data_IF_803432858397
#
_entry.id   IF_803432858397
#
_cell.length_a   1.000
_cell.length_b   1.000
_cell.length_c   1.000
_cell.angle_alpha   90.00
_cell.angle_beta   90.00
_cell.angle_gamma   90.00
#
_symmetry.space_group_name_H-M   'P 1'
#
loop_
_entity.id
_entity.type
_entity.pdbx_description
1 polymer ?
#
# COMPACT_ATOMS: atom_id res chain seq x y z
N UNK A 1 9.99 -23.20 24.97
CA UNK A 1 10.48 -21.99 24.83
C UNK A 1 9.66 -21.08 24.25
N UNK A 2 10.06 -19.93 24.78
CA UNK A 2 9.01 -18.50 24.64
C UNK A 2 8.59 -18.54 22.77
N UNK A 3 7.91 -17.90 22.80
CA UNK A 3 7.32 -17.42 21.41
C UNK A 3 8.35 -15.90 21.53
N UNK A 4 8.40 -15.70 20.05
CA UNK A 4 9.09 -14.36 19.96
C UNK A 4 8.14 -13.11 19.45
N UNK A 5 8.54 -11.48 19.53
CA UNK A 5 7.78 -10.43 19.87
C UNK A 5 6.55 -10.64 18.67
N UNK A 6 6.59 -11.40 17.89
CA UNK A 6 5.44 -11.44 16.81
C UNK A 6 4.61 -12.75 16.64
N UNK A 7 4.95 -13.60 18.43
CA UNK A 7 3.95 -14.28 18.89
C UNK A 7 4.21 -15.48 18.14
N UNK A 8 5.47 -15.78 17.28
CA UNK A 8 6.12 -16.83 16.76
C UNK A 8 6.63 -17.67 17.20
N UNK A 9 6.62 -19.34 16.54
CA UNK A 9 7.28 -19.81 18.24
C UNK A 9 8.71 -19.90 17.88
N UNK A 10 9.45 -20.59 18.53
CA UNK A 10 10.74 -21.16 17.79
C UNK A 10 10.72 -22.77 17.52
N UNK A 11 11.00 -22.88 16.74
CA UNK A 11 10.91 -23.96 15.73
C UNK A 11 12.34 -24.41 15.12
N UNK A 12 12.39 -25.48 14.38
CA UNK A 12 13.63 -26.08 13.56
C UNK A 12 12.93 -26.50 12.29
N UNK A 13 13.71 -26.52 10.92
CA UNK A 13 13.00 -26.94 9.91
C UNK A 13 12.58 -28.32 9.71
N UNK A 14 13.40 -29.17 10.45
CA UNK A 14 13.44 -30.52 10.57
C UNK A 14 11.51 -31.29 11.67
N UNK A 15 11.06 -30.22 12.25
CA UNK A 15 9.83 -30.15 12.52
C UNK A 15 8.81 -29.33 12.16
N UNK A 16 8.71 -29.03 11.07
CA UNK A 16 7.82 -28.30 10.50
C UNK A 16 7.49 -29.79 8.95
N UNK A 17 5.95 -29.40 9.00
CA UNK A 17 5.08 -30.67 8.26
C UNK A 17 4.74 -30.09 6.78
N UNK A 18 4.71 -30.36 5.87
CA UNK A 18 4.88 -30.44 4.62
C UNK A 18 3.28 -30.08 4.70
N UNK A 19 2.27 -29.33 4.23
CA UNK A 19 1.20 -29.39 4.34
C UNK A 19 0.25 -28.92 2.66
N UNK A 20 1.26 -28.58 1.56
CA UNK A 20 0.84 -28.18 0.50
C UNK A 20 2.02 -28.28 -0.53
N UNK A 21 2.10 -28.97 -1.81
CA UNK A 21 3.37 -28.94 -2.42
C UNK A 21 2.34 -28.04 -3.75
N UNK A 22 3.56 -26.55 -4.21
CA UNK A 22 3.16 -26.12 -5.87
C UNK A 22 4.17 -26.70 -6.71
N UNK A 23 3.74 -26.10 -7.67
CA UNK A 23 4.95 -25.76 -8.74
C UNK A 23 6.05 -24.82 -8.63
N UNK A 24 6.13 -23.75 -7.79
CA UNK A 24 7.50 -23.25 -7.66
C UNK A 24 7.70 -22.54 -6.25
N UNK A 25 6.56 -23.27 -5.27
CA UNK A 25 6.23 -23.21 -3.70
C UNK A 25 6.09 -24.52 -2.87
N UNK A 26 6.49 -24.85 -1.64
CA UNK A 26 6.04 -25.90 -0.50
C UNK A 26 5.84 -24.78 0.62
N UNK A 27 4.17 -25.21 1.31
CA UNK A 27 4.34 -24.91 2.22
C UNK A 27 4.24 -25.85 3.00
N UNK A 28 4.74 -25.54 4.43
CA UNK A 28 5.20 -26.33 5.59
C UNK A 28 4.83 -25.77 6.53
N UNK A 29 3.67 -26.59 7.43
CA UNK A 29 3.29 -26.00 9.01
C UNK A 29 4.46 -26.29 9.69
N UNK A 30 4.62 -24.89 10.65
CA UNK A 30 5.58 -24.68 11.94
C UNK A 30 4.54 -25.45 12.83
N UNK A 31 5.07 -26.32 13.45
CA UNK A 31 4.24 -27.02 14.52
C UNK A 31 2.79 -27.20 14.31
N UNK A 32 2.13 -26.98 16.06
CA UNK A 32 0.92 -26.91 16.00
C UNK A 32 0.12 -25.72 16.30
N UNK A 33 1.48 -24.57 14.94
CA UNK A 33 0.74 -22.91 15.22
C UNK A 33 -0.40 -22.87 14.27
N UNK A 34 -0.33 -21.38 14.05
CA UNK A 34 -1.09 -20.41 13.21
C UNK A 34 -0.28 -19.83 11.93
N UNK A 35 1.30 -20.49 11.84
CA UNK A 35 1.99 -20.30 11.29
C UNK A 35 2.41 -21.51 10.37
N UNK A 36 3.14 -20.41 9.23
CA UNK A 36 3.35 -21.33 7.82
C UNK A 36 4.57 -20.96 7.38
N UNK A 37 5.39 -21.90 7.02
CA UNK A 37 7.05 -21.52 6.61
C UNK A 37 6.62 -21.76 4.63
N UNK A 38 6.74 -20.61 4.10
CA UNK A 38 6.36 -20.56 2.61
C UNK A 38 7.83 -20.54 1.86
N UNK A 39 8.19 -21.82 1.30
CA UNK A 39 9.49 -22.13 0.79
C UNK A 39 9.67 -22.05 -0.75
N UNK A 40 10.18 -21.03 -1.16
CA UNK A 40 10.17 -20.92 -2.88
C UNK A 40 11.53 -22.18 -3.61
N UNK A 41 10.84 -22.65 -4.82
CA UNK A 41 11.72 -23.56 -5.07
C UNK A 41 12.50 -22.84 -6.48
N UNK A 42 13.70 -23.34 -6.54
CA UNK A 42 14.08 -22.86 -8.44
C UNK A 42 14.31 -23.48 -9.52
N UNK A 43 12.75 -23.38 -9.82
CA UNK A 43 11.47 -23.54 -10.66
C UNK A 43 11.17 -22.49 -11.94
N UNK A 44 11.47 -22.43 -12.88
CA UNK A 44 10.12 -21.58 -13.83
C UNK A 44 9.99 -22.23 -14.80
N UNK A 45 8.65 -21.87 -14.83
CA UNK A 45 7.79 -22.98 -15.80
C UNK A 45 7.19 -22.09 -17.23
N UNK A 46 7.42 -22.58 -18.47
CA UNK A 46 6.87 -22.75 -19.54
C UNK A 46 5.56 -23.19 -20.21
N UNK A 47 5.20 -23.06 -20.91
CA UNK A 47 3.98 -23.23 -22.21
C UNK A 47 3.07 -24.26 -21.10
N UNK A 48 1.91 -23.49 -21.08
CA UNK A 48 0.51 -24.26 -20.84
C UNK A 48 1.38 -25.70 -18.90
N UNK A 49 2.66 -24.78 -18.66
CA UNK A 49 3.18 -25.54 -17.43
C UNK A 49 3.34 -26.97 -17.30
N UNK A 50 3.25 -27.35 -18.34
CA UNK A 50 3.77 -28.80 -18.56
C UNK A 50 5.36 -28.93 -18.52
N UNK A 51 6.01 -27.66 -19.08
CA UNK A 51 7.71 -27.74 -18.95
C UNK A 51 7.80 -26.67 -17.78
N UNK A 52 9.20 -27.35 -16.83
CA UNK A 52 9.77 -27.18 -16.02
C UNK A 52 11.25 -26.91 -15.95
N UNK A 53 11.66 -26.09 -15.76
CA UNK A 53 13.24 -25.33 -16.44
C UNK A 53 13.99 -25.05 -14.46
N UNK A 54 14.96 -25.77 -14.32
CA UNK A 54 15.59 -25.31 -13.36
C UNK A 54 16.24 -23.79 -13.65
N UNK A 55 16.37 -23.00 -12.43
CA UNK A 55 17.49 -21.81 -12.41
C UNK A 55 17.56 -21.93 -11.29
N UNK A 56 19.11 -21.85 -11.23
CA UNK A 56 19.54 -21.92 -9.55
C UNK A 56 19.57 -20.30 -9.44
N UNK A 57 19.12 -20.43 -7.78
CA UNK A 57 19.04 -19.11 -7.12
C UNK A 57 17.76 -18.35 -7.34
N UNK A 58 16.70 -18.76 -8.33
CA UNK A 58 15.74 -18.43 -8.68
C UNK A 58 14.99 -17.86 -7.43
N UNK A 59 14.94 -19.55 -6.32
CA UNK A 59 13.75 -19.29 -5.22
C UNK A 59 14.56 -18.23 -4.30
N UNK A 60 15.62 -17.73 -3.88
CA UNK A 60 16.16 -16.57 -3.32
C UNK A 60 15.49 -15.58 -4.02
N UNK A 61 15.57 -15.72 -5.54
CA UNK A 61 15.18 -13.85 -5.56
C UNK A 61 13.04 -13.83 -5.62
N UNK A 62 13.00 -14.98 -5.83
CA UNK A 62 11.47 -14.94 -5.49
C UNK A 62 11.09 -14.75 -3.84
N UNK A 63 12.00 -15.23 -3.38
CA UNK A 63 11.60 -14.95 -1.92
C UNK A 63 11.96 -13.30 -1.74
N UNK A 64 13.10 -13.01 -2.03
CA UNK A 64 13.29 -11.47 -1.72
C UNK A 64 12.26 -10.88 -2.42
N UNK A 65 12.12 -10.60 -3.78
CA UNK A 65 11.24 -9.91 -4.20
C UNK A 65 9.47 -9.87 -3.24
N UNK A 66 9.43 -11.07 -2.97
CA UNK A 66 7.57 -11.19 -2.45
C UNK A 66 8.02 -10.64 -0.76
N UNK A 67 9.20 -10.93 -0.06
CA UNK A 67 9.12 -10.20 1.31
C UNK A 67 9.49 -8.62 0.96
N UNK A 68 9.80 -8.14 0.22
CA UNK A 68 10.70 -6.57 0.25
C UNK A 68 8.97 -6.11 -0.59
N UNK A 69 8.05 -6.43 -1.39
CA UNK A 69 6.73 -6.18 -1.77
C UNK A 69 5.98 -6.17 -0.63
N UNK A 70 5.90 -7.35 -0.16
CA UNK A 70 4.82 -7.23 1.17
C UNK A 70 5.22 -6.56 2.71
N UNK A 71 6.50 -6.02 2.68
CA UNK A 71 7.46 -5.31 3.64
C UNK A 71 6.81 -3.95 3.29
N UNK A 72 6.79 -4.21 2.38
CA UNK A 72 6.35 -2.46 1.67
C UNK A 72 4.82 -2.45 1.67
N UNK A 73 4.00 -3.17 1.24
CA UNK A 73 2.77 -3.05 1.71
C UNK A 73 2.24 -2.80 2.88
N UNK A 74 2.79 -3.73 3.47
CA UNK A 74 2.36 -3.74 5.31
C UNK A 74 2.85 -2.15 6.02
N UNK A 75 4.11 -2.04 5.54
CA UNK A 75 4.53 -0.48 5.68
C UNK A 75 3.68 0.62 5.48
N UNK A 76 2.84 0.40 4.21
CA UNK A 76 1.56 1.23 3.69
C UNK A 76 0.41 1.20 4.93
N UNK A 77 -0.12 0.11 4.91
CA UNK A 77 -0.91 -0.19 6.10
C UNK A 77 -1.94 -1.57 5.36
N UNK A 78 -1.74 -2.00 4.16
CA UNK A 78 -1.86 -2.99 3.79
C UNK A 78 -1.91 -4.40 4.58
N UNK A 79 -2.77 -5.23 4.81
CA UNK A 79 -3.02 -6.27 5.37
C UNK A 79 -2.49 -7.73 4.53
N UNK A 80 -1.65 -7.69 4.73
CA UNK A 80 -0.85 -9.13 4.25
C UNK A 80 -0.95 -10.27 5.25
N UNK A 81 -0.33 -11.72 4.49
CA UNK A 81 -0.27 -12.64 5.39
C UNK A 81 1.14 -12.32 5.83
N UNK A 82 1.87 -11.80 5.23
CA UNK A 82 3.46 -11.60 5.51
C UNK A 82 3.78 -11.34 6.77
N UNK A 83 4.64 -12.22 7.43
CA UNK A 83 5.09 -11.68 8.96
C UNK A 83 6.26 -11.61 8.72
N UNK A 84 7.44 -12.37 8.52
CA UNK A 84 8.85 -11.85 8.21
C UNK A 84 9.59 -13.08 7.39
N UNK A 85 10.63 -12.39 7.08
CA UNK A 85 12.00 -13.39 6.11
C UNK A 85 12.47 -14.10 6.96
N UNK A 86 13.10 -15.95 6.77
CA UNK A 86 13.10 -16.58 7.64
C UNK A 86 14.58 -16.83 7.14
N UNK A 87 14.78 -17.14 5.57
CA UNK A 87 16.07 -17.56 5.37
C UNK A 87 16.43 -17.20 3.95
N UNK A 88 16.98 -16.75 2.93
CA UNK A 88 17.14 -16.49 1.52
C UNK A 88 15.96 -17.00 0.78
N UNK A 89 15.74 -18.06 0.75
CA UNK A 89 14.65 -18.98 0.08
C UNK A 89 13.12 -19.45 0.76
N UNK A 90 13.11 -18.57 2.25
CA UNK A 90 11.76 -19.09 2.94
C UNK A 90 11.52 -17.97 3.77
N UNK A 91 10.05 -17.59 3.80
CA UNK A 91 9.22 -16.38 4.21
C UNK A 91 8.21 -17.33 5.96
N UNK A 92 7.83 -16.51 6.86
CA UNK A 92 7.05 -16.53 7.82
C UNK A 92 5.97 -15.95 7.59
N UNK A 93 4.54 -16.75 7.11
CA UNK A 93 3.77 -16.33 6.80
C UNK A 93 2.47 -16.89 8.09
N UNK A 94 0.81 -16.20 8.18
CA UNK A 94 -0.33 -16.48 8.91
C UNK A 94 -0.81 -17.54 7.68
N UNK A 95 -1.03 -19.04 8.37
CA UNK A 95 -1.61 -19.78 7.86
C UNK A 95 -3.17 -19.45 7.24
N UNK A 96 -3.39 -18.90 6.05
CA UNK A 96 -4.33 -19.11 5.24
C UNK A 96 -5.38 -19.87 4.56
N UNK A 97 -6.27 -19.83 4.74
CA UNK A 97 -7.40 -20.81 3.96
C UNK A 97 -7.43 -19.94 2.22
N UNK A 98 -6.82 -20.20 1.47
CA UNK A 98 -6.88 -19.54 0.56
C UNK A 98 -8.35 -19.28 -0.83
N UNK A 99 -8.45 -18.26 -0.93
CA UNK A 99 -9.60 -18.56 -1.77
C UNK A 99 -8.78 -19.40 -3.48
N UNK A 100 -9.88 -19.88 -4.00
CA UNK A 100 -9.29 -20.54 -5.18
C UNK A 100 -10.03 -19.37 -5.80
N UNK A 101 -8.89 -18.28 -6.29
CA UNK A 101 -9.29 -16.93 -7.00
C UNK A 101 -8.45 -15.96 -7.14
N UNK A 102 -7.98 -16.02 -9.01
CA UNK A 102 -6.57 -15.02 -9.11
C UNK A 102 -7.48 -13.71 -9.89
N UNK A 103 -7.29 -12.70 -8.91
CA UNK A 103 -7.60 -11.05 -9.01
C UNK A 103 -6.30 -10.68 -9.99
N UNK A 104 -6.95 -10.38 -11.15
CA UNK A 104 -5.59 -9.60 -12.15
C UNK A 104 -6.42 -8.16 -12.25
N UNK A 105 -5.45 -7.54 -11.53
CA UNK A 105 -6.15 -5.62 -12.06
C UNK A 105 -4.97 -5.50 -13.47
N UNK A 106 -5.57 -4.53 -14.40
CA UNK A 106 -4.51 -4.28 -15.97
C UNK A 106 -4.45 -2.38 -15.81
N UNK A 107 -3.54 -2.40 -15.72
CA UNK A 107 -3.51 -0.51 -16.65
C UNK A 107 -3.39 -0.54 -18.03
N UNK A 108 -2.40 -2.06 -18.93
CA UNK A 108 -2.23 -1.90 -20.01
C UNK A 108 -2.49 -3.14 -20.68
N UNK A 109 -3.75 -3.44 -21.94
CA UNK A 109 -4.05 -3.79 -22.32
C UNK A 109 -3.23 -5.03 -23.25
N UNK A 110 -2.63 -6.36 -22.68
CA UNK A 110 -1.67 -7.08 -23.03
C UNK A 110 -2.02 -8.70 -22.81
N UNK A 111 -1.24 -9.39 -23.61
CA UNK A 111 -1.41 -10.73 -23.06
C UNK A 111 -2.92 -11.44 -23.40
N UNK A 112 -3.65 -12.05 -22.09
CA UNK A 112 -4.72 -13.30 -22.10
C UNK A 112 -5.76 -12.26 -22.37
N UNK A 113 -5.59 -10.64 -21.81
CA UNK A 113 -6.46 -9.74 -22.46
C UNK A 113 -7.23 -9.72 -23.84
N UNK A 114 -5.87 -9.66 -25.00
CA UNK A 114 -6.22 -9.21 -26.05
C UNK A 114 -6.45 -10.66 -26.95
N UNK A 115 -6.17 -11.54 -26.20
CA UNK A 115 -6.93 -12.41 -26.75
C UNK A 115 -8.31 -13.19 -26.84
N UNK A 116 -9.40 -12.61 -25.80
CA UNK A 116 -10.25 -12.36 -25.42
C UNK A 116 -10.80 -11.70 -26.09
N UNK A 117 -10.10 -10.17 -26.65
CA UNK A 117 -10.51 -8.67 -27.18
C UNK A 117 -9.74 -8.64 -28.39
N UNK A 118 -10.39 -9.19 -29.21
CA UNK A 118 -9.07 -9.44 -30.53
C UNK A 118 -9.95 -7.75 -31.31
N UNK A 119 -10.70 -7.08 -30.76
CA UNK A 119 -10.77 -5.95 -31.24
C UNK A 119 -10.13 -4.79 -30.87
N UNK A 120 -10.00 -5.11 -29.59
CA UNK A 120 -8.96 -4.22 -28.67
C UNK A 120 -7.53 -3.94 -29.08
N UNK A 121 -6.34 -3.42 -29.59
CA UNK A 121 -5.32 -2.81 -29.73
C UNK A 121 -4.21 -3.03 -28.48
N UNK A 122 -3.27 -3.83 -28.66
CA UNK A 122 -2.04 -3.83 -27.50
C UNK A 122 -1.82 -2.44 -27.37
N UNK A 123 -1.71 -2.07 -26.27
CA UNK A 123 -0.98 -0.64 -25.33
C UNK A 123 -2.27 -0.16 -24.59
N UNK A 124 -3.31 -0.16 -25.01
CA UNK A 124 -4.71 0.35 -24.66
C UNK A 124 -4.81 0.68 -22.67
N UNK A 125 -5.13 1.71 -22.56
CA UNK A 125 -4.65 2.08 -21.25
C UNK A 125 -6.46 2.06 -20.60
N UNK A 126 -6.38 1.65 -19.34
CA UNK A 126 -7.62 1.31 -18.80
C UNK A 126 -7.37 2.49 -17.47
N UNK A 127 -8.50 3.30 -17.56
CA UNK A 127 -8.79 4.38 -16.48
C UNK A 127 -10.10 3.86 -15.81
N UNK A 128 -10.46 3.67 -14.87
CA UNK A 128 -9.51 2.96 -13.95
C UNK A 128 -8.82 1.58 -13.95
N UNK A 129 -7.29 1.10 -13.46
CA UNK A 129 -7.15 -0.33 -13.63
C UNK A 129 -8.80 -1.38 -14.08
N UNK A 130 -8.59 -1.81 -15.21
CA UNK A 130 -9.41 -3.07 -15.15
C UNK A 130 -8.92 -4.26 -14.26
N UNK A 131 -10.40 -4.35 -13.23
CA UNK A 131 -10.29 -5.42 -12.70
C UNK A 131 -10.70 -7.09 -12.76
N UNK A 132 -10.20 -8.00 -13.08
CA UNK A 132 -10.50 -9.23 -13.93
C UNK A 132 -10.31 -10.24 -12.52
N UNK A 133 -11.35 -11.15 -12.45
CA UNK A 133 -11.31 -12.57 -11.63
C UNK A 133 -11.39 -13.46 -12.73
N UNK A 134 -10.43 -14.67 -12.13
CA UNK A 134 -10.03 -16.05 -12.99
C UNK A 134 -10.48 -17.00 -11.38
N UNK A 135 -11.33 -17.92 -11.76
CA UNK A 135 -11.47 -19.08 -11.24
C UNK A 135 -10.38 -20.04 -10.91
N UNK A 136 -9.69 -20.15 -10.09
CA UNK A 136 -8.72 -21.47 -10.42
C UNK A 136 -9.00 -22.89 -10.22
N UNK A 137 -9.16 -23.63 -11.28
CA UNK A 137 -9.00 -24.86 -11.81
C UNK A 137 -7.95 -25.48 -12.68
N UNK A 138 -7.29 -26.36 -11.76
CA UNK A 138 -6.29 -26.89 -11.97
C UNK A 138 -6.36 -28.16 -13.45
N UNK A 139 -7.62 -28.42 -13.47
CA UNK A 139 -7.97 -29.29 -14.15
C UNK A 139 -8.82 -28.80 -15.66
N UNK A 140 -9.46 -27.86 -15.48
CA UNK A 140 -10.27 -26.96 -16.66
C UNK A 140 -9.41 -25.91 -17.36
N UNK A 141 -8.49 -25.32 -16.60
CA UNK A 141 -7.36 -23.99 -16.72
C UNK A 141 -8.46 -23.00 -16.05
N UNK A 142 -7.65 -22.04 -15.46
CA UNK A 142 -8.21 -21.10 -14.90
C UNK A 142 -9.18 -19.98 -15.74
N UNK A 143 -10.81 -19.74 -15.60
CA UNK A 143 -11.72 -19.66 -16.06
C UNK A 143 -12.13 -18.02 -15.51
N UNK A 144 -12.37 -17.45 -16.62
CA UNK A 144 -12.83 -15.58 -16.26
C UNK A 144 -14.32 -16.02 -15.59
N UNK A 145 -14.21 -15.30 -14.47
CA UNK A 145 -15.52 -15.40 -13.59
C UNK A 145 -15.90 -13.85 -13.61
N UNK A 146 -17.45 -13.59 -13.90
CA UNK A 146 -17.57 -11.55 -13.71
C UNK A 146 -17.91 -11.85 -12.20
N UNK A 147 -18.12 -10.67 -11.83
CA UNK A 147 -18.40 -10.17 -9.76
C UNK A 147 -20.02 -11.22 -9.65
N UNK A 148 -20.88 -11.05 -10.64
CA UNK A 148 -21.73 -11.92 -10.59
C UNK A 148 -22.01 -13.35 -10.06
N UNK A 149 -21.33 -13.85 -11.34
CA UNK A 149 -20.63 -15.59 -11.42
C UNK A 149 -20.32 -15.46 -10.09
N UNK A 150 -19.31 -14.96 -9.82
CA UNK A 150 -18.73 -15.01 -7.80
C UNK A 150 -19.95 -15.25 -6.80
N UNK A 151 -20.70 -14.06 -6.97
CA UNK A 151 -21.26 -13.94 -6.09
C UNK A 151 -23.14 -14.85 -6.02
N UNK A 152 -23.15 -15.13 -6.77
CA UNK A 152 -23.88 -16.40 -7.12
C UNK A 152 -23.44 -17.69 -6.92
N UNK A 153 -22.46 -17.70 -6.50
CA UNK A 153 -21.82 -19.24 -7.19
C UNK A 153 -21.60 -19.96 -5.45
N UNK A 154 -21.88 -19.00 -4.21
CA UNK A 154 -22.40 -19.22 -3.08
C UNK A 154 -20.98 -19.45 -2.19
N UNK A 155 -19.72 -19.32 -3.02
CA UNK A 155 -18.54 -19.92 -2.48
C UNK A 155 -18.40 -18.83 -1.05
N UNK A 156 -17.90 -20.41 -0.44
CA UNK A 156 -17.66 -20.19 1.24
C UNK A 156 -16.72 -20.40 1.45
N UNK A 157 -15.52 -20.22 1.90
CA UNK A 157 -14.57 -20.49 2.61
C UNK A 157 -14.28 -20.06 4.27
N UNK A 158 -13.61 -20.94 5.07
CA UNK A 158 -13.83 -20.83 6.66
C UNK A 158 -14.64 -19.89 6.98
N UNK A 159 -15.91 -20.42 6.93
CA UNK A 159 -17.37 -19.79 7.27
C UNK A 159 -17.59 -18.27 6.43
N UNK A 160 -17.12 -17.96 6.08
CA UNK A 160 -17.13 -16.79 4.80
C UNK A 160 -17.75 -16.67 4.04
N UNK A 161 -18.82 -16.80 3.14
CA UNK A 161 -19.58 -16.22 2.10
C UNK A 161 -18.90 -15.42 1.62
N UNK A 162 -18.53 -15.48 0.23
CA UNK A 162 -18.41 -14.27 -0.63
C UNK A 162 -19.53 -13.84 -1.46
N UNK A 163 -19.79 -12.87 -0.73
CA UNK A 163 -20.78 -11.54 -1.28
C UNK A 163 -20.61 -10.46 -1.34
N UNK A 164 -21.51 -9.82 -1.94
CA UNK A 164 -21.32 -8.31 -2.81
C UNK A 164 -20.01 -7.58 -2.05
N UNK A 165 -20.69 -7.49 -0.56
CA UNK A 165 -19.19 -6.47 0.18
C UNK A 165 -17.99 -7.28 0.31
N UNK A 166 -17.76 -8.63 0.00
CA UNK A 166 -16.33 -9.12 -0.02
C UNK A 166 -15.36 -9.17 -1.36
N UNK A 167 -16.45 -8.95 -2.28
CA UNK A 167 -16.04 -8.62 -3.70
C UNK A 167 -15.84 -7.05 -3.93
N UNK A 168 -16.87 -6.58 -3.19
CA UNK A 168 -16.21 -4.88 -3.52
C UNK A 168 -14.50 -4.90 -2.66
N UNK A 169 -14.95 -5.73 -0.95
CA UNK A 169 -13.07 -5.35 -0.65
C UNK A 169 -12.18 -5.65 -1.19
N UNK A 170 -12.24 -6.82 -1.52
CA UNK A 170 -11.22 -7.46 -2.41
C UNK A 170 -11.15 -6.62 -4.04
N UNK A 171 -12.11 -6.53 -4.61
CA UNK A 171 -11.69 -5.33 -5.91
C UNK A 171 -10.84 -4.07 -5.33
N UNK A 172 -11.06 -3.69 -4.34
CA UNK A 172 -10.93 -2.26 -4.27
C UNK A 172 -9.16 -2.37 -3.63
N UNK A 173 -8.79 -3.54 -2.88
CA UNK A 173 -7.38 -3.73 -2.09
C UNK A 173 -7.07 -4.16 -3.20
N UNK A 174 -7.48 -5.35 -4.52
CA UNK A 174 -6.38 -5.76 -4.98
C UNK A 174 -5.77 -4.63 -6.21
N UNK A 175 -6.73 -3.36 -6.66
CA UNK A 175 -6.57 -2.68 -7.64
C UNK A 175 -5.81 -1.52 -6.89
N UNK A 176 -5.83 -1.03 -5.06
CA UNK A 176 -5.04 -0.37 -4.36
C UNK A 176 -3.67 -0.87 -4.38
N UNK A 177 -3.35 -1.99 -4.16
CA UNK A 177 -2.22 -3.20 -4.27
C UNK A 177 -1.39 -2.45 -5.45
N UNK A 178 -2.51 -3.18 -6.79
CA UNK A 178 -2.00 -2.34 -8.08
C UNK A 178 -1.08 -0.81 -8.12
N UNK A 179 -2.11 -0.57 -7.21
CA UNK A 179 -1.56 1.55 -7.66
C UNK A 179 -0.89 1.77 -7.12
N UNK A 180 -0.47 1.37 -5.73
CA UNK A 180 0.90 1.28 -5.19
C UNK A 180 2.02 1.02 -5.51
N UNK A 181 1.96 -0.19 -6.15
CA UNK A 181 3.02 -0.83 -6.89
C UNK A 181 3.64 -0.21 -8.16
N UNK A 182 2.29 0.05 -8.67
CA UNK A 182 2.66 0.90 -9.86
C UNK A 182 3.53 2.42 -9.78
N UNK A 183 2.85 2.65 -9.10
CA UNK A 183 3.37 4.31 -8.79
C UNK A 183 4.54 4.20 -7.96
N UNK A 184 5.12 3.17 -7.27
CA UNK A 184 6.46 2.79 -7.00
C UNK A 184 7.69 2.28 -8.12
N UNK A 185 6.91 1.83 -8.94
CA UNK A 185 8.30 1.19 -10.00
C UNK A 185 7.80 2.71 -11.21
N UNK A 186 7.22 3.11 -11.37
CA UNK A 186 7.02 4.20 -12.32
C UNK A 186 8.02 5.51 -11.76
N UNK A 187 8.47 5.23 -10.52
CA UNK A 187 9.52 6.20 -9.30
C UNK A 187 10.99 5.79 -10.24
N UNK A 188 11.10 4.32 -10.02
CA UNK A 188 12.53 3.98 -11.37
C UNK A 188 12.12 3.85 -12.43
N UNK A 189 11.35 4.43 -13.28
CA UNK A 189 11.32 4.36 -14.84
C UNK A 189 10.91 3.26 -15.43
N UNK A 190 9.95 2.30 -14.39
CA UNK A 190 9.08 1.38 -14.87
C UNK A 190 7.39 1.28 -15.12
N UNK A 191 6.81 0.95 -16.24
CA UNK A 191 5.66 0.64 -16.37
C UNK A 191 5.16 -1.08 -15.83
N UNK A 192 4.26 -0.72 -14.71
CA UNK A 192 3.56 -1.63 -14.42
C UNK A 192 2.41 -1.80 -15.39
N UNK A 193 2.22 -3.30 -16.06
CA UNK A 193 1.59 -3.47 -16.77
C UNK A 193 0.32 -4.02 -16.08
N UNK A 194 0.23 -5.61 -15.59
CA UNK A 194 -0.37 -5.84 -14.95
C UNK A 194 0.28 -6.73 -13.87
N UNK A 195 -0.79 -6.96 -12.87
CA UNK A 195 -0.72 -7.69 -11.72
C UNK A 195 -1.83 -8.57 -11.02
N UNK A 196 -1.39 -9.81 -10.64
CA UNK A 196 -2.14 -10.68 -9.91
C UNK A 196 -1.89 -10.88 -8.84
N UNK A 197 -3.03 -10.95 -7.88
CA UNK A 197 -3.01 -10.94 -6.33
C UNK A 197 -4.43 -12.14 -5.98
N UNK A 198 -3.66 -12.59 -5.00
CA UNK A 198 -4.42 -13.59 -4.88
C UNK A 198 -5.02 -13.25 -2.74
N UNK A 199 -6.11 -14.18 -2.19
CA UNK A 199 -6.57 -13.35 -1.32
C UNK A 199 -6.62 -14.99 -0.54
N UNK A 200 -6.13 -14.67 0.75
CA UNK A 200 -6.65 -15.92 1.66
C UNK A 200 -7.42 -15.05 3.20
N UNK A 201 -8.13 -16.57 4.00
CA UNK A 201 -9.11 -16.04 4.63
C UNK A 201 -7.99 -16.62 6.22
N UNK A 202 -7.66 -15.50 7.00
CA UNK A 202 -6.87 -15.69 8.50
C UNK A 202 -7.99 -16.75 9.46
N UNK A 203 -7.61 -17.77 9.84
CA UNK A 203 -8.50 -18.72 10.51
C UNK A 203 -8.08 -18.16 12.19
N UNK A 204 -7.19 -17.61 12.45
CA UNK A 204 -7.42 -17.14 13.97
C UNK A 204 -8.43 -16.00 14.39
N UNK A 205 -8.81 -15.31 13.13
CA UNK A 205 -9.90 -14.35 13.63
C UNK A 205 -11.14 -14.86 13.50
N UNK A 206 -11.00 -16.59 12.77
CA UNK A 206 -12.03 -17.42 12.21
C UNK A 206 -12.72 -18.31 12.87
N UNK A 207 -12.53 -18.60 14.22
CA UNK A 207 -13.11 -18.97 15.32
C UNK A 207 -14.24 -18.45 15.43
N UNK A 208 -15.84 -18.36 14.76
CA UNK A 208 -16.96 -18.35 15.01
C UNK A 208 -17.31 -17.52 16.33
N UNK A 209 -17.17 -16.48 16.91
CA UNK A 209 -17.43 -15.78 18.16
C UNK A 209 -18.99 -16.50 18.26
N UNK A 210 -19.14 -17.48 18.95
CA UNK A 210 -20.12 -17.66 19.44
C UNK A 210 -21.12 -16.71 19.67
N UNK A 211 -22.46 -16.66 19.01
CA UNK A 211 -22.87 -14.72 19.01
C UNK A 211 -22.44 -14.09 17.94
N UNK A 212 -23.07 -14.02 16.78
CA UNK A 212 -22.91 -12.36 16.64
C UNK A 212 -21.77 -11.33 16.41
N UNK A 213 -20.50 -11.88 15.97
CA UNK A 213 -19.73 -10.51 16.21
C UNK A 213 -18.90 -10.25 14.98
N UNK A 214 -18.81 -8.84 14.82
CA UNK A 214 -17.97 -8.15 13.52
C UNK A 214 -17.09 -8.09 13.12
N UNK A 215 -15.95 -9.10 12.46
CA UNK A 215 -15.38 -9.45 12.33
C UNK A 215 -15.41 -9.82 10.89
N UNK A 216 -16.07 -10.49 10.23
CA UNK A 216 -15.98 -11.02 8.57
C UNK A 216 -15.33 -10.20 7.56
N UNK A 217 -15.25 -8.98 7.73
CA UNK A 217 -13.90 -7.77 6.51
C UNK A 217 -12.76 -8.28 7.16
N UNK A 218 -12.60 -8.64 8.49
CA UNK A 218 -11.17 -8.35 9.02
C UNK A 218 -10.39 -9.80 8.42
N UNK A 219 -10.86 -11.00 7.94
CA UNK A 219 -10.48 -12.21 7.98
C UNK A 219 -9.72 -11.94 6.29
N UNK A 220 -10.03 -11.34 5.37
CA UNK A 220 -9.55 -11.57 4.05
C UNK A 220 -8.31 -10.54 4.06
N UNK A 221 -7.43 -11.14 4.02
CA UNK A 221 -5.79 -10.39 3.37
C UNK A 221 -5.35 -11.04 2.62
N UNK A 222 -4.40 -10.15 1.89
CA UNK A 222 -3.60 -10.20 0.51
C UNK A 222 -2.54 -11.56 0.86
N UNK A 223 -2.64 -12.44 0.41
CA UNK A 223 -1.77 -13.88 0.66
C UNK A 223 -1.05 -14.52 -0.49
N UNK A 224 -0.36 -15.67 -0.49
CA UNK A 224 0.11 -15.62 -1.84
C UNK A 224 2.00 -15.34 -1.76
N UNK A 225 2.06 -14.96 -3.10
CA UNK A 225 3.27 -14.33 -3.11
C UNK A 225 3.05 -13.67 -4.26
N UNK A 226 3.43 -12.11 -4.20
CA UNK A 226 4.31 -11.45 -5.04
C UNK A 226 5.66 -11.00 -5.64
N UNK A 227 5.99 -11.93 -6.57
CA UNK A 227 7.42 -11.87 -7.33
C UNK A 227 7.38 -11.54 -8.62
N UNK A 228 8.51 -11.28 -9.63
CA UNK A 228 8.08 -11.27 -10.58
C UNK A 228 7.56 -12.49 -11.68
N UNK A 229 7.03 -13.46 -10.88
CA UNK A 229 5.96 -13.97 -11.90
C UNK A 229 5.01 -13.80 -11.82
N UNK A 230 4.41 -12.87 -11.00
CA UNK A 230 3.20 -12.18 -10.38
C UNK A 230 2.40 -11.41 -11.46
N UNK A 231 3.43 -10.21 -12.02
CA UNK A 231 3.32 -9.15 -12.70
C UNK A 231 3.68 -9.56 -14.18
N UNK A 232 3.34 -7.97 -15.15
CA UNK A 232 4.44 -7.61 -16.16
C UNK A 232 4.71 -6.20 -15.54
N UNK A 233 5.98 -6.13 -15.89
CA UNK A 233 7.01 -5.15 -15.64
C UNK A 233 7.81 -4.78 -17.17
N UNK A 234 7.44 -3.41 -17.35
CA UNK A 234 8.60 -3.05 -18.50
C UNK A 234 9.57 -1.89 -18.08
N UNK A 235 10.75 -1.93 -18.72
CA UNK A 235 11.15 -0.93 -18.61
C UNK A 235 11.22 0.44 -19.45
N UNK A 236 10.94 1.29 -18.84
CA UNK A 236 10.42 2.21 -19.99
C UNK A 236 8.78 1.74 -19.86
N UNK A 237 8.48 2.43 -21.06
CA UNK A 237 7.22 2.49 -21.75
C UNK A 237 7.15 1.09 -23.16
N UNK A 238 8.39 0.04 -23.18
CA UNK A 238 8.67 -0.81 -24.18
C UNK A 238 8.28 -1.91 -23.80
N UNK A 239 7.25 -2.55 -24.34
CA UNK A 239 6.67 -3.89 -24.74
C UNK A 239 7.99 -4.83 -25.06
N UNK A 240 8.70 -4.31 -25.24
CA UNK A 240 10.09 -5.29 -25.75
C UNK A 240 11.48 -5.86 -24.55
N UNK A 241 11.36 -4.39 -23.92
CA UNK A 241 12.08 -4.58 -22.65
C UNK A 241 11.32 -4.98 -21.08
N UNK A 242 11.10 -6.26 -21.13
CA UNK A 242 10.21 -6.76 -20.43
C UNK A 242 11.23 -7.57 -19.21
N UNK A 243 10.89 -6.89 -17.61
CA UNK A 243 11.87 -7.79 -16.50
C UNK A 243 11.03 -8.68 -15.89
N UNK A 244 9.97 -9.36 -16.38
CA UNK A 244 9.22 -10.07 -15.88
C UNK A 244 9.22 -11.91 -16.37
N UNK A 245 8.23 -12.65 -16.11
CA UNK A 245 8.32 -14.04 -16.45
C UNK A 245 7.72 -13.84 -18.13
N UNK A 246 7.05 -12.95 -18.81
CA UNK A 246 6.68 -13.06 -19.86
C UNK A 246 7.37 -12.80 -20.58
N UNK A 247 8.70 -12.56 -20.97
CA UNK A 247 9.86 -12.10 -22.17
C UNK A 247 10.50 -13.89 -21.86
N UNK A 248 10.21 -14.61 -20.68
CA UNK A 248 10.48 -15.66 -21.14
C UNK A 248 9.06 -17.41 -21.51
N UNK A 249 8.02 -16.41 -21.52
CA UNK A 249 6.87 -16.95 -21.96
C UNK A 249 6.75 -16.94 -23.60
N UNK A 250 7.50 -15.73 -24.27
CA UNK A 250 7.00 -15.19 -25.45
C UNK A 250 8.25 -15.97 -25.97
N UNK A 251 8.97 -17.11 -25.61
CA UNK A 251 10.24 -17.67 -26.44
C UNK A 251 9.89 -18.95 -27.04
N UNK A 252 10.17 -19.29 -28.15
CA UNK A 252 9.50 -20.55 -28.74
C UNK A 252 10.61 -21.38 -28.59
N UNK A 253 11.69 -21.34 -28.07
CA UNK A 253 13.04 -22.26 -27.62
C UNK A 253 13.83 -21.56 -26.33
N UNK A 254 13.58 -22.49 -25.67
CA UNK A 254 14.81 -22.14 -23.89
C UNK A 254 16.09 -22.74 -24.48
N UNK A 255 16.59 -21.99 -24.35
CA UNK A 255 17.91 -21.85 -24.12
C UNK A 255 18.62 -21.53 -22.97
N UNK A 256 19.59 -21.67 -22.36
CA UNK A 256 20.55 -21.79 -21.31
C UNK A 256 21.05 -19.95 -20.75
N UNK A 257 20.90 -19.65 -22.38
CA UNK A 257 21.33 -18.34 -22.05
C UNK A 257 20.22 -17.76 -21.80
N UNK A 258 18.59 -17.77 -22.28
CA UNK A 258 17.53 -16.99 -21.75
C UNK A 258 17.27 -17.01 -20.11
N UNK A 259 17.80 -18.40 -19.81
CA UNK A 259 17.73 -18.65 -18.36
C UNK A 259 18.46 -17.82 -17.38
N UNK A 260 20.12 -17.24 -18.11
CA UNK A 260 20.59 -16.11 -17.85
C UNK A 260 20.20 -14.77 -17.52
N UNK A 261 19.70 -14.70 -18.88
CA UNK A 261 18.97 -13.11 -18.99
C UNK A 261 17.66 -13.33 -17.85
N UNK A 262 17.17 -14.12 -18.01
CA UNK A 262 15.77 -14.28 -17.07
C UNK A 262 16.53 -14.00 -15.44
N UNK A 263 17.38 -14.48 -14.99
CA UNK A 263 18.22 -14.49 -13.64
C UNK A 263 18.53 -12.64 -13.18
N UNK A 264 19.01 -12.71 -14.63
CA UNK A 264 19.47 -10.96 -14.51
C UNK A 264 18.71 -9.92 -14.46
N UNK A 265 17.24 -10.21 -15.13
CA UNK A 265 16.19 -8.98 -14.85
C UNK A 265 15.56 -9.40 -13.37
N UNK A 266 15.33 -10.95 -13.16
CA UNK A 266 14.82 -11.08 -11.52
C UNK A 266 16.07 -10.30 -10.78
N UNK A 267 17.59 -10.32 -10.86
CA UNK A 267 17.99 -9.61 -9.92
C UNK A 267 18.32 -8.10 -9.87
N UNK A 268 18.29 -7.64 -10.96
CA UNK A 268 17.78 -6.13 -11.13
C UNK A 268 16.99 -5.28 -10.33
N UNK A 269 15.22 -6.67 -10.63
CA UNK A 269 14.50 -5.96 -9.55
C UNK A 269 14.32 -6.08 -8.36
N UNK A 270 15.16 -6.84 -7.81
CA UNK A 270 15.03 -7.00 -5.96
C UNK A 270 16.44 -5.98 -6.21
N UNK A 271 17.41 -5.54 -6.65
CA UNK A 271 18.00 -4.59 -6.34
C UNK A 271 17.23 -3.35 -6.79
N UNK A 272 15.88 -2.66 -7.23
CA UNK A 272 15.43 -1.82 -7.64
C UNK A 272 14.13 -1.60 -6.39
N UNK A 273 13.81 -2.73 -5.58
CA UNK A 273 12.82 -3.34 -4.73
C UNK A 273 13.73 -2.68 -3.14
N UNK A 274 14.88 -2.66 -2.99
CA UNK A 274 15.27 -1.95 -2.09
C UNK A 274 15.23 -1.37 -1.83
N UNK A 275 15.29 -0.24 -2.49
CA UNK A 275 14.77 1.76 -2.77
C UNK A 275 13.26 1.54 -2.41
N UNK A 276 12.28 0.76 -2.56
CA UNK A 276 10.66 1.09 -2.66
C UNK A 276 10.72 1.87 -1.23
N UNK A 277 11.21 1.22 0.01
CA UNK A 277 11.10 2.12 1.49
C UNK A 277 12.30 2.82 1.91
N UNK A 278 12.91 3.28 1.16
CA UNK A 278 13.85 4.78 1.14
C UNK A 278 12.76 5.51 1.83
N UNK A 279 13.48 6.36 3.06
CA UNK A 279 12.75 7.41 3.85
C UNK A 279 12.53 8.61 2.93
N UNK A 280 11.07 9.24 2.97
CA UNK A 280 11.31 10.41 1.97
C UNK A 280 12.19 11.36 1.89
N UNK A 281 12.30 12.09 1.18
CA UNK A 281 13.23 13.38 1.03
C UNK A 281 12.66 14.33 1.49
N UNK A 282 11.09 14.72 1.24
CA UNK A 282 10.21 15.87 1.70
C UNK A 282 9.62 16.05 2.95
N UNK A 283 10.06 16.94 3.45
CA UNK A 283 10.00 17.30 5.19
C UNK A 283 8.85 18.22 5.33
N UNK A 284 8.08 18.69 6.62
CA UNK A 284 6.91 19.22 7.31
C UNK A 284 7.92 19.85 7.92
N UNK A 285 7.60 21.56 8.24
CA UNK A 285 7.80 22.38 9.45
C UNK A 285 6.75 22.59 9.89
N UNK A 286 6.13 22.79 11.18
CA UNK A 286 5.23 23.32 12.04
C UNK A 286 5.42 24.30 12.97
N UNK A 287 5.60 25.64 12.60
CA UNK A 287 5.47 27.00 12.66
C UNK A 287 4.92 27.20 14.04
N UNK A 288 5.14 27.31 15.09
CA UNK A 288 3.97 27.89 15.94
C UNK A 288 4.02 29.41 16.49
N UNK A 289 2.83 30.23 16.63
CA UNK A 289 3.16 31.69 17.35
C UNK A 289 3.51 31.59 18.59
N UNK A 290 2.85 30.43 19.33
CA UNK A 290 2.70 30.46 20.95
C UNK A 290 2.91 29.08 21.07
N UNK A 291 3.59 28.98 22.17
CA UNK A 291 3.74 27.69 23.35
C UNK A 291 3.03 26.60 23.25
N UNK A 292 1.55 27.49 23.81
CA UNK A 292 0.41 27.37 23.91
C UNK A 292 -0.32 26.82 22.84
N UNK A 293 0.24 26.62 21.66
CA UNK A 293 -0.41 26.04 20.64
C UNK A 293 0.61 24.55 20.35
N UNK A 294 0.93 23.84 21.40
CA UNK A 294 1.92 23.06 20.84
C UNK A 294 1.32 21.54 21.24
N UNK A 295 0.72 21.04 21.67
CA UNK A 295 -0.55 20.30 21.64
C UNK A 295 -1.19 20.13 20.38
N UNK A 296 -1.43 21.22 19.76
CA UNK A 296 -1.79 20.65 18.31
C UNK A 296 -0.91 20.75 17.25
N UNK A 297 0.20 21.37 17.39
CA UNK A 297 1.14 20.88 16.59
C UNK A 297 1.61 19.51 16.44
N UNK A 298 1.89 19.37 17.88
CA UNK A 298 2.07 17.88 17.61
C UNK A 298 0.98 17.00 17.84
N UNK A 299 -0.22 17.03 17.33
CA UNK A 299 -1.32 16.39 16.72
C UNK A 299 -1.28 16.30 15.63
N UNK A 300 -0.72 17.53 14.48
CA UNK A 300 -0.41 17.62 13.28
C UNK A 300 1.06 16.61 13.02
N UNK A 301 1.93 16.43 13.52
CA UNK A 301 3.15 15.96 13.69
C UNK A 301 2.62 14.51 13.70
N UNK A 302 1.92 14.07 14.69
CA UNK A 302 1.38 13.24 14.77
C UNK A 302 0.60 12.45 13.64
N UNK A 303 -0.03 12.79 12.83
CA UNK A 303 -0.20 12.83 10.94
C UNK A 303 0.32 12.17 10.57
N UNK A 304 1.53 13.70 10.45
CA UNK A 304 2.46 13.39 9.55
C UNK A 304 3.34 12.37 9.38
N UNK A 305 3.63 11.99 10.59
CA UNK A 305 4.64 10.83 11.04
C UNK A 305 4.04 9.78 10.92
N UNK A 306 2.64 9.51 10.46
CA UNK A 306 1.22 8.44 10.18
C UNK A 306 1.53 7.92 8.84
N UNK A 307 1.58 9.11 8.02
CA UNK A 307 1.95 9.82 6.49
C UNK A 307 3.52 9.37 5.92
N UNK A 308 4.53 9.16 6.71
CA UNK A 308 5.85 8.63 6.41
C UNK A 308 6.61 10.04 6.06
N UNK A 309 5.70 11.27 6.59
CA UNK A 309 6.46 12.55 6.26
C UNK A 309 6.97 12.94 7.60
N UNK A 310 8.50 13.47 7.54
CA UNK A 310 8.90 13.58 9.04
C UNK A 310 9.12 15.11 9.11
N UNK A 311 8.40 15.41 9.87
CA UNK A 311 8.01 16.87 10.79
C UNK A 311 8.73 17.53 11.99
N UNK A 312 9.35 18.80 11.75
CA UNK A 312 9.82 19.76 13.03
C UNK A 312 8.76 20.68 12.97
N UNK A 313 9.38 21.07 14.42
CA UNK A 313 7.90 21.91 15.57
C UNK A 313 8.64 23.22 15.85
N UNK A 314 8.86 24.37 15.13
CA UNK A 314 9.88 25.74 16.17
C UNK A 314 8.59 26.59 16.19
N UNK A 315 9.19 27.32 17.18
CA UNK A 315 8.33 28.69 17.98
C UNK A 315 8.60 29.36 17.09
N UNK A 316 8.13 30.66 16.72
CA UNK A 316 8.57 32.08 16.28
C UNK A 316 7.40 32.87 16.05
N UNK A 317 7.52 34.00 16.27
CA UNK A 317 6.27 35.08 15.94
C UNK A 317 6.81 36.07 14.80
N UNK A 318 5.65 36.61 14.02
CA UNK A 318 5.43 37.70 13.43
C UNK A 318 6.47 38.97 14.10
N UNK A 319 4.97 39.20 14.67
CA UNK A 319 5.01 40.31 15.42
C UNK A 319 6.27 40.67 16.60
N UNK A 320 6.32 39.76 17.23
CA UNK A 320 7.20 39.60 18.21
C UNK A 320 9.11 39.46 18.00
N UNK A 321 8.97 38.84 16.67
CA UNK A 321 10.29 38.29 16.36
C UNK A 321 10.74 38.16 14.98
N UNK A 322 9.84 39.05 14.16
CA UNK A 322 9.81 39.27 12.82
C UNK A 322 11.47 38.94 11.87
N UNK A 323 12.73 39.09 12.82
CA UNK A 323 14.37 39.13 12.08
C UNK A 323 14.55 37.17 12.53
N UNK A 324 14.12 36.76 13.28
CA UNK A 324 14.57 35.76 13.91
C UNK A 324 13.86 34.57 13.24
N UNK A 325 11.72 34.84 12.64
CA UNK A 325 11.14 34.18 11.50
C UNK A 325 11.58 34.30 10.03
N UNK A 326 12.63 35.30 9.54
CA UNK A 326 13.36 35.32 8.23
C UNK A 326 14.38 34.50 8.24
N UNK A 327 15.34 34.33 9.71
CA UNK A 327 16.73 33.68 9.69
C UNK A 327 16.10 32.08 9.32
N UNK A 328 15.13 31.91 10.25
CA UNK A 328 14.40 30.38 10.75
C UNK A 328 14.03 30.14 8.93
N UNK A 329 13.35 30.75 8.08
CA UNK A 329 12.99 30.64 6.64
C UNK A 329 14.23 30.33 6.16
N UNK A 330 15.10 31.22 5.87
CA UNK A 330 16.28 30.84 4.93
C UNK A 330 17.04 29.61 5.60
N UNK A 331 17.20 29.27 6.74
CA UNK A 331 17.84 28.04 7.44
C UNK A 331 17.08 26.75 6.42
N UNK A 332 16.12 26.99 6.73
CA UNK A 332 15.09 25.49 6.21
C UNK A 332 14.99 25.99 4.55
N UNK A 333 15.33 26.94 3.94
CA UNK A 333 15.35 26.95 2.20
C UNK A 333 16.72 26.46 1.83
N UNK A 334 17.77 26.52 2.58
CA UNK A 334 18.90 26.43 2.61
C UNK A 334 19.52 25.03 2.18
N UNK A 335 18.65 24.14 2.77
CA UNK A 335 18.76 22.80 2.30
C UNK A 335 18.56 22.13 1.12
N UNK A 336 17.86 22.45 0.42
CA UNK A 336 17.61 22.04 -0.72
C UNK A 336 16.68 21.05 -0.60
N UNK A 337 15.70 20.62 0.24
CA UNK A 337 14.66 19.61 0.94
C UNK A 337 13.56 19.94 0.35
N UNK A 338 12.43 19.24 -0.18
CA UNK A 338 11.74 19.70 -0.46
C UNK A 338 10.62 20.19 0.37
N UNK A 339 10.03 21.09 1.17
CA UNK A 339 9.52 21.44 2.52
C UNK A 339 7.99 22.10 2.31
N UNK A 340 7.22 21.79 2.79
CA UNK A 340 5.57 22.33 3.21
C UNK A 340 5.88 23.04 4.91
N UNK A 341 5.69 24.14 4.97
CA UNK A 341 5.32 25.34 6.08
C UNK A 341 3.87 25.03 6.34
N UNK A 342 3.62 24.62 8.02
CA UNK A 342 2.31 24.51 8.75
C UNK A 342 2.52 25.70 9.82
N UNK A 343 1.54 26.91 9.40
CA UNK A 343 1.71 27.74 10.59
C UNK A 343 0.66 27.24 11.62
N UNK A 344 0.96 27.36 13.01
CA UNK A 344 -0.46 27.79 13.42
C UNK A 344 -0.29 28.76 14.58
N UNK A 345 -0.92 30.06 14.42
CA UNK A 345 -1.47 31.05 15.16
C UNK A 345 -2.99 31.18 15.54
N UNK A 346 -2.75 31.63 16.57
CA UNK A 346 -4.09 31.83 17.19
C UNK A 346 -4.07 33.29 17.07
N UNK A 347 -5.63 33.82 17.34
CA UNK A 347 -6.30 34.96 16.71
C UNK A 347 -5.62 35.53 15.67
N UNK A 348 -5.17 36.98 15.72
CA UNK A 348 -4.67 37.83 14.27
C UNK A 348 -3.21 36.90 13.67
N UNK A 349 -3.71 36.79 11.98
CA UNK A 349 -2.86 35.90 11.93
C UNK A 349 -1.87 36.19 10.69
N UNK A 350 -0.60 37.17 11.51
CA UNK A 350 0.19 37.64 10.57
C UNK A 350 1.38 37.00 9.97
N UNK A 351 1.90 35.53 10.95
CA UNK A 351 2.82 34.55 10.61
C UNK A 351 2.64 34.04 9.06
N UNK A 352 1.51 33.74 8.95
CA UNK A 352 1.00 32.66 7.55
C UNK A 352 0.93 33.63 6.66
N UNK A 353 0.96 34.76 6.34
CA UNK A 353 1.16 36.33 5.59
C UNK A 353 2.61 36.17 5.45
N UNK A 354 3.22 36.42 6.26
CA UNK A 354 4.39 36.87 6.31
C UNK A 354 5.53 35.67 5.59
N UNK A 355 5.15 34.38 5.90
CA UNK A 355 5.99 33.50 5.27
C UNK A 355 5.26 33.38 3.83
N UNK A 356 4.33 33.20 3.44
CA UNK A 356 3.61 33.29 2.27
C UNK A 356 3.99 33.86 1.16
N UNK A 357 4.12 35.39 1.58
CA UNK A 357 4.68 36.52 1.28
C UNK A 357 6.20 36.44 0.76
N UNK A 358 7.02 35.30 1.43
CA UNK A 358 8.46 35.48 1.78
C UNK A 358 9.22 34.39 1.13
N UNK A 359 8.27 33.17 1.05
CA UNK A 359 9.09 31.57 0.75
C UNK A 359 8.33 31.77 -1.06
N UNK A 360 9.35 30.78 -1.99
CA UNK A 360 8.19 30.28 -3.00
C UNK A 360 7.60 28.67 -2.42
N UNK A 361 8.06 28.49 -1.39
CA UNK A 361 7.41 26.92 -0.83
C UNK A 361 6.17 26.88 -0.10
N UNK A 362 5.29 26.26 -0.36
CA UNK A 362 4.25 25.81 -0.06
C UNK A 362 3.62 26.14 1.54
N UNK A 363 2.92 27.34 1.91
CA UNK A 363 2.53 27.79 3.34
C UNK A 363 1.13 27.02 3.99
N UNK A 364 0.57 26.61 4.64
CA UNK A 364 -0.67 25.70 4.67
C UNK A 364 -0.94 26.58 6.72
N UNK A 365 -2.02 27.76 6.28
CA UNK A 365 -2.21 27.44 7.80
C UNK A 365 -3.18 26.96 8.22
N UNK A 366 -3.00 26.65 9.76
CA UNK A 366 -3.90 25.76 10.06
C UNK A 366 -3.87 26.31 12.13
N UNK A 367 -5.36 26.88 11.81
CA UNK A 367 -5.10 27.61 13.62
C UNK A 367 -6.84 26.52 14.19
N UNK A 368 -6.31 26.27 15.58
CA UNK A 368 -7.16 25.89 16.35
C UNK A 368 -8.52 26.49 16.51
N UNK A 369 -9.50 25.41 15.94
CA UNK A 369 -10.72 26.26 16.03
C UNK A 369 -11.34 25.59 17.33
N UNK A 370 -11.78 26.49 18.56
CA UNK A 370 -11.75 26.39 19.34
C UNK A 370 -13.23 27.11 19.98
N UNK A 371 -14.00 26.60 20.38
CA UNK A 371 -16.00 27.58 20.76
C UNK A 371 -15.39 28.74 20.85
N UNK A 372 -14.57 29.40 20.93
CA UNK A 372 -13.87 30.99 21.29
C UNK A 372 -13.45 31.71 20.21
N UNK A 373 -12.87 30.36 19.04
CA UNK A 373 -12.20 31.42 18.01
C UNK A 373 -13.44 31.76 17.50
N UNK A 374 -13.46 33.12 17.01
CA UNK A 374 -14.05 34.30 16.57
C UNK A 374 -14.40 34.10 14.93
N UNK A 375 -15.10 34.24 14.11
CA UNK A 375 -15.64 34.08 12.77
C UNK A 375 -14.48 35.37 12.35
N UNK A 376 -14.07 35.83 13.44
CA UNK A 376 -12.90 37.17 12.37
C UNK A 376 -11.31 36.68 12.59
N UNK A 377 -11.14 35.40 13.32
CA UNK A 377 -10.20 35.13 13.91
C UNK A 377 -9.80 34.11 12.37
N UNK A 378 -10.56 33.55 11.74
CA UNK A 378 -10.54 32.98 10.75
C UNK A 378 -10.70 33.53 9.61
N UNK A 379 -11.21 34.55 9.67
CA UNK A 379 -10.80 35.79 8.55
C UNK A 379 -9.53 36.56 8.47
N UNK A 380 -8.65 36.61 9.59
CA UNK A 380 -7.12 36.70 9.54
C UNK A 380 -6.36 35.66 8.21
N UNK A 381 -6.69 34.75 8.44
CA UNK A 381 -6.45 33.52 7.76
C UNK A 381 -6.59 33.43 6.03
N UNK A 382 -7.67 33.67 5.81
CA UNK A 382 -8.69 33.63 4.44
C UNK A 382 -8.30 34.81 3.82
N UNK A 383 -8.49 36.05 4.07
CA UNK A 383 -8.25 37.67 3.75
C UNK A 383 -7.17 37.98 3.55
N UNK A 384 -6.50 37.61 2.89
CA UNK A 384 -4.57 37.95 2.76
C UNK A 384 -4.56 39.33 1.25
N UNK A 385 -3.57 39.42 1.51
CA UNK A 385 -3.41 40.98 -0.07
C UNK A 385 -3.21 40.03 -0.90
N UNK A 386 -4.16 40.40 -2.19
CA UNK A 386 -4.31 40.17 -3.30
C UNK A 386 -3.17 39.68 -4.19
N UNK A 387 -1.54 40.72 -3.82
CA UNK A 387 -0.66 40.81 -4.98
C UNK A 387 0.36 39.73 -4.05
N UNK A 388 0.46 38.23 -4.49
CA UNK A 388 1.74 37.75 -4.38
C UNK A 388 2.13 36.94 -3.00
N UNK A 389 0.67 36.79 -2.50
CA UNK A 389 0.54 35.50 -1.57
C UNK A 389 -0.17 34.52 -1.79
N UNK A 390 0.47 33.49 -1.64
CA UNK A 390 -0.12 32.34 -1.68
C UNK A 390 -0.31 30.92 -1.08
N UNK A 391 -1.13 31.31 0.07
CA UNK A 391 -1.31 31.01 1.47
C UNK A 391 -2.84 29.80 1.59
N UNK A 392 -2.64 28.80 2.02
CA UNK A 392 -3.89 27.90 2.01
C UNK A 392 -4.64 27.72 3.82
N UNK A 393 -5.82 27.75 3.76
CA UNK A 393 -5.97 27.46 5.14
C UNK A 393 -6.96 25.94 5.33
N UNK A 394 -6.15 25.01 6.41
CA UNK A 394 -6.81 24.19 6.63
C UNK A 394 -7.31 24.30 8.18
N UNK A 395 -8.48 23.21 8.48
CA UNK A 395 -9.39 23.27 9.57
C UNK A 395 -8.50 22.49 10.80
N UNK A 396 -8.59 21.57 10.38
CA UNK A 396 -7.70 20.31 12.02
C UNK A 396 -6.75 20.13 11.44
N UNK A 397 -6.38 19.25 12.48
CA UNK A 397 -4.85 19.31 12.32
C UNK A 397 -4.61 17.66 11.42
N UNK A 398 -5.30 17.36 11.08
CA UNK A 398 -5.25 16.15 10.30
C UNK A 398 -5.42 16.66 8.86
N UNK A 399 -6.35 17.28 8.61
CA UNK A 399 -6.47 18.37 7.26
C UNK A 399 -5.15 18.56 6.64
N UNK A 400 -4.68 19.87 8.02
CA UNK A 400 -3.28 19.98 7.41
C UNK A 400 -2.18 19.41 6.76
N UNK A 401 -2.25 18.33 8.10
CA UNK A 401 -0.98 17.14 7.27
C UNK A 401 -1.79 16.60 6.36
N UNK A 402 -2.71 16.20 5.92
CA UNK A 402 -3.29 15.34 4.84
C UNK A 402 -2.72 16.49 3.13
N UNK A 403 -3.05 18.05 3.44
CA UNK A 403 -2.98 18.72 2.49
C UNK A 403 -1.06 18.52 2.54
N UNK A 404 -0.51 18.61 3.22
CA UNK A 404 1.08 18.93 3.28
C UNK A 404 1.70 17.45 2.65
N UNK A 405 1.10 16.26 3.06
CA UNK A 405 1.51 14.97 2.51
C UNK A 405 1.06 15.21 0.86
N UNK A 406 -0.07 15.42 0.91
CA UNK A 406 -0.74 15.41 -0.37
C UNK A 406 -0.17 16.40 -1.84
N UNK A 407 0.88 17.22 -1.41
CA UNK A 407 2.16 18.14 -2.11
C UNK A 407 2.95 17.50 -1.66
N UNK A 408 3.64 16.70 -1.09
CA UNK A 408 5.32 16.34 -1.09
C UNK A 408 4.54 14.64 -1.63
N UNK A 409 3.60 14.35 -1.94
CA UNK A 409 2.87 12.62 -2.24
C UNK A 409 3.22 12.60 -3.84
N UNK A 410 2.99 14.49 -4.84
CA UNK A 410 3.18 14.52 -6.29
C UNK A 410 4.62 13.44 -6.45
N UNK A 411 5.81 14.07 -5.53
CA UNK A 411 7.09 13.56 -6.16
C UNK A 411 7.71 12.35 -5.24
N UNK A 412 6.98 11.67 -4.14
CA UNK A 412 7.34 10.84 -3.43
C UNK A 412 6.11 9.40 -3.36
N UNK A 413 6.89 8.23 -3.75
CA UNK A 413 5.85 7.33 -3.89
C UNK A 413 5.32 6.87 -2.65
N UNK A 414 5.93 7.07 -1.67
CA UNK A 414 5.77 6.25 0.20
C UNK A 414 4.86 7.10 0.42
N UNK A 415 5.23 8.54 0.44
CA UNK A 415 4.12 9.50 1.01
C UNK A 415 2.59 9.27 0.46
N UNK A 416 2.56 9.19 -1.05
CA UNK A 416 1.24 8.88 -1.85
C UNK A 416 0.99 7.94 -1.88
N UNK A 417 1.48 6.46 -1.28
CA UNK A 417 0.85 5.22 -1.21
C UNK A 417 0.04 5.87 0.22
N UNK A 418 0.60 6.10 1.00
CA UNK A 418 0.16 6.31 2.40
C UNK A 418 -1.00 6.95 2.67
N UNK A 419 -1.15 7.83 1.96
CA UNK A 419 -2.38 8.61 1.22
C UNK A 419 -3.41 7.89 0.75
N UNK A 420 -2.89 6.86 -0.50
CA UNK A 420 -3.67 5.99 -0.95
C UNK A 420 -4.21 4.61 -0.42
N UNK A 421 -3.79 4.57 0.50
CA UNK A 421 -4.12 3.27 1.54
C UNK A 421 -4.62 4.12 2.80
N UNK A 422 -4.44 5.33 3.47
CA UNK A 422 -5.55 5.85 3.84
C UNK A 422 -7.10 6.18 3.24
N UNK A 423 -7.04 5.91 2.18
CA UNK A 423 -8.76 6.22 1.57
C UNK A 423 -9.38 5.07 1.29
N UNK A 424 -8.01 3.78 1.15
CA UNK A 424 -8.83 2.25 1.29
C UNK A 424 -9.52 2.25 2.59
N UNK A 425 -8.75 2.19 3.20
CA UNK A 425 -8.84 2.24 5.10
C UNK A 425 -10.52 2.90 5.50
N UNK A 426 -10.27 3.86 5.18
CA UNK A 426 -11.69 5.13 5.49
C UNK A 426 -12.44 4.32 4.74
N UNK A 427 -12.49 3.89 3.30
CA UNK A 427 -13.79 2.89 2.35
C UNK A 427 -14.07 2.08 2.90
N UNK A 428 -13.21 0.74 3.19
CA UNK A 428 -13.22 0.10 4.22
C UNK A 428 -14.23 -0.18 5.75
N UNK A 429 -13.38 1.01 6.61
CA UNK A 429 -14.32 0.97 7.38
C UNK A 429 -15.89 1.64 7.20
N UNK A 430 -16.49 2.70 6.14
CA UNK A 430 -17.71 2.80 5.72
C UNK A 430 -18.26 1.51 5.82
N UNK A 431 -17.93 0.74 4.78
CA UNK A 431 -18.19 -0.56 4.88
C UNK A 431 -18.95 -1.39 5.77
N UNK A 432 -17.83 -1.14 6.61
CA UNK A 432 -17.94 -2.35 7.84
C UNK A 432 -18.93 -1.46 8.68
N UNK A 433 -19.28 -0.17 8.96
CA UNK A 433 -20.55 0.64 9.48
C UNK A 433 -21.77 0.41 9.31
N UNK A 434 -21.36 0.27 7.59
CA UNK A 434 -22.81 0.43 6.99
C UNK A 434 -23.45 -1.13 7.36
N UNK A 435 -22.65 -2.43 7.00
CA UNK A 435 -22.77 -3.32 6.99
C UNK A 435 -23.58 -3.97 8.93
N UNK A 436 -22.49 -3.63 10.02
CA UNK A 436 -23.14 -3.46 11.42
C UNK A 436 -24.94 -3.00 11.41
N UNK A 437 -25.04 -1.73 10.84
CA UNK A 437 -26.71 -0.74 10.84
C UNK A 437 -27.03 -1.76 10.68
N UNK A 438 -27.09 -2.61 9.12
CA UNK A 438 -27.86 -3.33 8.49
C UNK A 438 -28.20 -4.33 9.20
N UNK A 439 -27.47 -5.16 9.87
CA UNK A 439 -27.65 -6.75 10.85
C UNK A 439 -28.12 -6.18 12.17
N UNK A 440 -28.37 -4.81 12.43
CA UNK A 440 -29.26 -4.48 13.89
C UNK A 440 -28.44 -4.54 14.89
N UNK A 441 -26.92 -4.50 14.51
CA UNK A 441 -26.05 -4.77 15.77
C UNK A 441 -25.56 -3.20 16.78
N UNK A 442 -26.38 -2.47 16.81
CA UNK A 442 -26.21 -1.31 17.72
C UNK A 442 -26.17 -1.92 18.57
N UNK A 443 -25.39 -2.51 19.42
CA UNK A 443 -25.22 -2.52 20.75
C UNK A 443 -23.70 -1.75 21.61
N UNK A 444 -23.12 -0.89 21.31
CA UNK A 444 -21.82 -0.57 21.65
C UNK A 444 -21.84 0.78 21.00
N UNK A 445 -22.54 2.06 20.43
CA UNK A 445 -21.93 3.32 20.66
C UNK A 445 -22.53 4.43 21.55
N UNK A 446 -22.92 3.80 23.01
CA UNK A 446 -23.49 4.72 23.98
C UNK A 446 -21.86 5.44 24.55
N UNK A 447 -20.77 5.25 24.81
CA UNK A 447 -19.43 5.37 25.12
C UNK A 447 -18.45 6.59 24.27
N UNK A 448 -18.90 6.85 23.51
CA UNK A 448 -18.05 7.99 22.25
C UNK A 448 -18.27 9.32 22.80
N UNK A 449 -19.87 9.79 23.49
CA UNK A 449 -19.56 11.16 23.83
C UNK A 449 -20.05 11.71 25.08
N UNK A 450 -18.36 11.08 25.85
CA UNK A 450 -18.18 11.68 27.34
C UNK A 450 -16.65 11.96 27.03
#
# INVERSE_FOLDING_TARGET
MEPDEQGIPQFRLEDCKNISEGKTKTILQISDSSFVLVQSKDFVTAFSAEQHYAVDGKAALSNATTCTVFEYLNMLGIRTHYMKKHSDTEFIAKRCVMLPLEWVVRRVAAGSYLRRNPAVKEGYMFYPPKVEIFYKDDAAGDHLWSRETLIESGLTVSGITIEQAEVNLMTCVCSTVFEVLERAWLSFGCTLVDLKVEFGVDPLTGKCPSTFDMAVLRNIIVADVIDSDSWVLWAGDDNRLQLDKQFYRDLTDVQEKHLIELKGNYTWVVEKLKQFRTAPVGRAIVLMACERDSNFCEEIRAHLLRLGVPCFLRVTSAHKSTNKTMKMLTEFESGQIPTVFIVVSGNSNGLAALLAGNTPYPVINCSPVNEQASSEDIRSSICLPAAGVGCTTAISAESAALHAASILGLSDHVVWGHLRVKKLLNHIAMMKSDRAFRLGNVTSMEKANR
#
